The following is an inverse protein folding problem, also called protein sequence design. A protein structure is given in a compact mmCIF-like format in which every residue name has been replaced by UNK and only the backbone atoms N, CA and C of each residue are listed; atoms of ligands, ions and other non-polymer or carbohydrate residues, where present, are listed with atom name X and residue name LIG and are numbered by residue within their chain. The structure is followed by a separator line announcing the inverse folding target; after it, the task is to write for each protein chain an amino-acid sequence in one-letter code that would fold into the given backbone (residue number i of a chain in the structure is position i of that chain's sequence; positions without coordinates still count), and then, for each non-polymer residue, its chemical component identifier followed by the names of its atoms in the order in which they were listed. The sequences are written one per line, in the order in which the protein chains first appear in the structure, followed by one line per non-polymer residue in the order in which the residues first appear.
data_IF_683102317028
#
_entry.id   IF_683102317028
#
_cell.length_a   1.000
_cell.length_b   1.000
_cell.length_c   1.000
_cell.angle_alpha   90.00
_cell.angle_beta   90.00
_cell.angle_gamma   90.00
#
_symmetry.space_group_name_H-M   'P 1'
#
loop_
_entity.id
_entity.type
_entity.pdbx_description
1 polymer ?
#
# COMPACT_ATOMS: atom_id res chain seq x y z
N UNK A 1 -23.37 13.52 -32.57
CA UNK A 1 -22.05 13.15 -32.21
C UNK A 1 -22.76 11.82 -31.48
N UNK A 2 -22.53 10.48 -32.45
CA UNK A 2 -23.35 9.06 -31.66
C UNK A 2 -22.31 8.85 -30.65
N UNK A 3 -22.31 8.81 -28.84
CA UNK A 3 -21.20 7.74 -28.13
C UNK A 3 -22.05 6.69 -27.90
N UNK A 4 -21.50 5.87 -28.47
CA UNK A 4 -20.90 4.24 -27.55
C UNK A 4 -20.05 3.76 -27.24
N UNK A 5 -20.65 3.39 -26.05
CA UNK A 5 -19.76 3.03 -25.10
C UNK A 5 -20.26 1.24 -24.94
N UNK A 6 -18.80 0.79 -24.55
CA UNK A 6 -18.49 -1.18 -24.97
C UNK A 6 -18.13 -1.83 -23.46
N UNK A 7 -18.62 -2.14 -23.00
CA UNK A 7 -18.67 -2.63 -21.39
C UNK A 7 -18.72 -4.37 -21.20
N UNK A 8 -18.35 -5.02 -20.85
CA UNK A 8 -18.36 -6.45 -19.76
C UNK A 8 -19.73 -6.05 -18.60
N UNK A 9 -19.21 -5.38 -17.70
CA UNK A 9 -19.87 -4.53 -16.87
C UNK A 9 -20.22 -3.23 -16.50
N UNK A 10 -21.63 -2.66 -16.42
CA UNK A 10 -21.50 -1.13 -16.00
C UNK A 10 -21.01 -0.91 -14.55
N UNK A 11 -20.63 -0.04 -14.22
CA UNK A 11 -20.31 -0.38 -12.70
C UNK A 11 -20.42 1.15 -12.65
N UNK A 12 -21.76 1.44 -12.04
CA UNK A 12 -22.31 2.70 -11.54
C UNK A 12 -22.98 2.52 -10.46
N UNK A 13 -22.31 2.28 -8.90
CA UNK A 13 -22.05 2.30 -7.69
C UNK A 13 -22.80 3.79 -7.37
N UNK A 14 -23.63 3.33 -6.01
CA UNK A 14 -24.01 4.92 -5.34
C UNK A 14 -25.07 5.78 -5.99
N UNK A 15 -24.96 6.75 -6.76
CA UNK A 15 -25.66 7.68 -6.93
C UNK A 15 -25.15 7.97 -8.39
N UNK A 16 -24.36 7.23 -8.72
CA UNK A 16 -24.06 7.07 -10.43
C UNK A 16 -24.82 6.55 -11.59
N UNK A 17 -25.81 5.64 -10.81
CA UNK A 17 -27.08 4.42 -11.64
C UNK A 17 -27.58 5.74 -12.64
N UNK A 18 -27.45 7.27 -11.93
CA UNK A 18 -28.93 8.23 -12.39
C UNK A 18 -27.51 8.69 -13.31
N UNK A 19 -26.65 9.01 -13.53
CA UNK A 19 -25.60 9.53 -14.71
C UNK A 19 -25.68 8.49 -15.96
N UNK A 20 -25.68 6.71 -15.53
CA UNK A 20 -26.32 6.24 -16.55
C UNK A 20 -27.60 5.90 -17.47
N UNK A 21 -28.46 6.68 -16.72
CA UNK A 21 -29.89 6.92 -16.90
C UNK A 21 -30.05 7.86 -17.64
N UNK A 22 -29.15 8.63 -17.20
CA UNK A 22 -29.18 10.18 -17.98
C UNK A 22 -28.49 10.03 -19.66
N UNK A 23 -27.17 9.30 -19.69
CA UNK A 23 -26.62 8.75 -20.83
C UNK A 23 -27.66 8.34 -21.93
N UNK A 24 -28.45 7.14 -21.18
CA UNK A 24 -29.26 6.47 -21.96
C UNK A 24 -30.21 7.07 -22.62
N UNK A 25 -31.39 8.14 -21.89
CA UNK A 25 -31.78 8.76 -22.55
C UNK A 25 -31.36 10.12 -23.39
N UNK A 26 -30.39 10.10 -23.12
CA UNK A 26 -29.38 11.01 -24.21
C UNK A 26 -29.08 10.18 -25.56
N UNK A 27 -29.48 9.18 -25.70
CA UNK A 27 -29.19 8.24 -26.65
C UNK A 27 -27.80 7.68 -27.26
N UNK A 28 -27.52 7.61 -26.18
CA UNK A 28 -25.90 6.95 -25.70
C UNK A 28 -26.67 5.25 -25.91
N UNK A 29 -25.79 4.56 -26.66
CA UNK A 29 -25.78 2.68 -26.85
C UNK A 29 -24.92 2.35 -26.30
N UNK A 30 -24.89 1.61 -25.78
CA UNK A 30 -24.03 0.66 -24.62
C UNK A 30 -24.44 -0.93 -25.47
N UNK A 31 -23.05 -1.36 -26.04
CA UNK A 31 -22.98 -2.53 -26.15
C UNK A 31 -22.11 -3.24 -25.51
N UNK A 32 -22.83 -4.32 -25.07
CA UNK A 32 -21.91 -5.64 -23.97
C UNK A 32 -21.18 -6.55 -25.14
N UNK A 33 -20.11 -7.10 -24.38
CA UNK A 33 -19.35 -8.12 -24.68
C UNK A 33 -18.91 -8.73 -23.97
N UNK A 34 -18.37 -10.05 -24.31
CA UNK A 34 -17.92 -10.95 -23.36
C UNK A 34 -16.08 -11.09 -24.00
N UNK A 35 -15.75 -11.70 -22.67
CA UNK A 35 -14.32 -12.10 -23.05
C UNK A 35 -13.30 -12.71 -23.71
N UNK A 36 -14.22 -13.83 -24.55
CA UNK A 36 -14.03 -14.56 -25.22
C UNK A 36 -14.78 -14.39 -26.70
N UNK A 37 -15.50 -12.98 -26.97
CA UNK A 37 -15.80 -11.99 -27.87
C UNK A 37 -15.71 -10.71 -27.78
N UNK A 38 -14.31 -10.41 -27.94
CA UNK A 38 -14.02 -8.99 -27.80
C UNK A 38 -14.08 -8.60 -28.99
N UNK A 39 -14.53 -7.26 -28.64
CA UNK A 39 -14.88 -6.32 -29.98
C UNK A 39 -13.79 -6.06 -31.18
N UNK A 40 -13.88 -6.09 -32.21
CA UNK A 40 -12.74 -6.25 -33.02
C UNK A 40 -12.66 -4.56 -33.82
N UNK A 41 -11.39 -4.09 -34.01
CA UNK A 41 -11.43 -3.07 -34.87
C UNK A 41 -10.39 -3.12 -35.90
N UNK A 42 -10.86 -2.33 -37.28
CA UNK A 42 -10.08 -2.34 -38.19
C UNK A 42 -10.03 -0.95 -38.89
N UNK A 43 -9.23 -0.37 -39.21
CA UNK A 43 -8.27 0.82 -40.11
C UNK A 43 -9.23 1.07 -41.60
N UNK A 44 -10.17 1.76 -41.67
CA UNK A 44 -10.64 1.61 -43.35
C UNK A 44 -9.96 3.21 -43.61
N UNK A 45 -9.03 3.69 -43.83
CA UNK A 45 -8.70 4.98 -44.55
C UNK A 45 -8.97 6.18 -43.31
N UNK A 46 -9.96 6.63 -43.53
CA UNK A 46 -10.16 7.90 -42.27
C UNK A 46 -11.37 7.43 -41.71
N UNK A 47 -12.26 6.38 -41.48
CA UNK A 47 -12.74 5.66 -40.89
C UNK A 47 -12.47 4.60 -40.14
N UNK A 48 -13.21 4.02 -38.95
CA UNK A 48 -12.80 2.84 -38.07
C UNK A 48 -14.16 2.09 -37.88
N UNK A 49 -13.73 1.24 -38.37
CA UNK A 49 -14.46 -0.19 -38.70
C UNK A 49 -14.29 -0.71 -37.37
N UNK A 50 -15.99 -1.06 -36.55
CA UNK A 50 -16.36 -1.20 -35.41
C UNK A 50 -16.81 -2.66 -35.21
N UNK A 51 -16.20 -3.78 -35.39
CA UNK A 51 -17.12 -5.08 -35.61
C UNK A 51 -17.44 -5.63 -33.85
N UNK A 52 -18.68 -5.67 -33.41
CA UNK A 52 -18.79 -6.46 -31.97
C UNK A 52 -20.01 -7.20 -32.36
N UNK A 53 -20.37 -7.84 -31.11
CA UNK A 53 -21.57 -9.41 -31.18
C UNK A 53 -22.45 -8.70 -30.75
N UNK A 54 -23.64 -8.38 -30.93
CA UNK A 54 -24.87 -7.95 -30.53
C UNK A 54 -25.69 -8.97 -29.79
N UNK A 55 -25.49 -9.31 -28.31
CA UNK A 55 -26.47 -10.13 -27.47
C UNK A 55 -27.67 -10.36 -27.40
N UNK A 56 -28.53 -9.11 -28.02
CA UNK A 56 -29.84 -8.89 -28.29
C UNK A 56 -30.51 -9.72 -29.65
N UNK A 57 -29.51 -9.28 -30.23
CA UNK A 57 -29.71 -9.98 -32.35
C UNK A 57 -29.18 -10.66 -32.17
N UNK A 58 -28.37 -11.91 -31.54
CA UNK A 58 -27.19 -12.54 -31.81
C UNK A 58 -26.73 -13.10 -33.06
N UNK A 59 -26.31 -11.10 -33.31
CA UNK A 59 -25.32 -11.21 -34.86
C UNK A 59 -24.09 -10.65 -34.67
N UNK A 60 -23.25 -10.71 -35.23
CA UNK A 60 -22.17 -9.66 -35.41
C UNK A 60 -22.80 -8.35 -35.93
N UNK A 61 -22.75 -7.37 -35.74
CA UNK A 61 -23.05 -5.82 -36.01
C UNK A 61 -21.31 -5.03 -36.34
N UNK A 62 -21.21 -4.27 -37.59
CA UNK A 62 -20.88 -3.74 -38.20
C UNK A 62 -21.15 -2.12 -37.70
N UNK A 63 -19.88 -1.24 -37.27
CA UNK A 63 -20.09 0.49 -36.67
C UNK A 63 -19.17 0.95 -37.11
N UNK A 64 -19.26 1.84 -37.82
CA UNK A 64 -18.42 2.95 -37.97
C UNK A 64 -18.57 3.89 -37.41
N UNK A 65 -17.31 4.58 -37.31
CA UNK A 65 -16.69 5.73 -36.29
C UNK A 65 -15.75 6.37 -36.33
N UNK A 66 -15.92 7.25 -36.49
CA UNK A 66 -14.68 8.40 -36.81
C UNK A 66 -13.85 9.03 -35.70
N UNK A 67 -14.15 8.73 -34.20
CA UNK A 67 -13.27 8.56 -33.59
C UNK A 67 -13.58 7.07 -32.32
N UNK A 68 -12.56 6.56 -31.97
CA UNK A 68 -12.38 5.08 -30.99
C UNK A 68 -11.81 5.84 -29.79
N UNK A 69 -12.64 5.97 -28.55
CA UNK A 69 -11.93 6.50 -27.19
C UNK A 69 -12.21 4.87 -26.36
N UNK A 70 -10.86 4.89 -25.98
CA UNK A 70 -10.27 3.66 -24.95
C UNK A 70 -10.25 3.92 -23.74
N UNK A 71 -11.42 3.66 -23.02
CA UNK A 71 -11.67 3.71 -21.35
C UNK A 71 -10.58 2.94 -20.84
N UNK A 72 -9.08 3.37 -20.52
CA UNK A 72 -7.65 3.02 -20.19
C UNK A 72 -7.65 2.80 -18.74
N UNK A 73 -7.41 1.60 -17.77
CA UNK A 73 -7.21 1.51 -16.46
C UNK A 73 -6.22 2.67 -15.75
N UNK A 74 -6.50 2.80 -14.78
CA UNK A 74 -5.72 2.91 -13.72
C UNK A 74 -4.31 2.37 -13.27
N UNK A 75 -2.97 2.68 -13.64
CA UNK A 75 -1.99 1.56 -13.19
C UNK A 75 -1.18 2.66 -12.14
N UNK A 76 -0.26 1.69 -11.40
CA UNK A 76 0.13 2.16 -10.21
C UNK A 76 1.50 3.11 -11.16
N UNK A 77 2.14 4.22 -10.69
CA UNK A 77 3.77 4.69 -11.37
C UNK A 77 4.56 3.18 -10.83
N UNK A 78 5.52 3.72 -11.75
CA UNK A 78 6.89 2.72 -11.60
C UNK A 78 7.43 3.01 -10.22
N UNK A 79 7.72 4.26 -10.24
CA UNK A 79 8.23 4.87 -9.14
C UNK A 79 7.99 4.10 -7.34
N UNK A 80 6.70 3.92 -7.29
CA UNK A 80 6.27 3.34 -6.09
C UNK A 80 6.54 2.70 -5.56
N UNK A 81 7.44 1.76 -6.22
CA UNK A 81 7.81 0.78 -5.50
C UNK A 81 9.38 0.89 -4.53
N UNK A 82 9.82 1.82 -5.66
CA UNK A 82 11.35 2.34 -4.91
C UNK A 82 10.78 2.90 -3.50
N UNK A 83 9.51 3.99 -3.32
CA UNK A 83 9.22 4.54 -2.09
C UNK A 83 9.01 3.64 -1.30
N UNK A 84 8.30 2.75 -1.78
CA UNK A 84 8.01 1.52 -0.89
C UNK A 84 8.92 1.10 -0.18
N UNK A 85 10.11 0.86 -0.63
CA UNK A 85 11.28 0.54 0.01
C UNK A 85 12.11 1.07 0.59
N UNK A 86 12.36 2.47 0.03
CA UNK A 86 13.10 3.33 0.63
C UNK A 86 11.96 3.93 2.32
N UNK A 87 10.98 3.81 2.08
CA UNK A 87 9.76 4.28 3.00
C UNK A 87 9.24 3.39 4.07
N UNK A 88 9.63 1.75 3.64
CA UNK A 88 9.13 0.69 4.21
C UNK A 88 7.73 0.78 4.46
N UNK A 89 6.80 1.01 3.48
CA UNK A 89 5.53 0.84 3.24
C UNK A 89 4.85 -0.39 2.55
N UNK A 90 3.84 -1.20 3.20
CA UNK A 90 3.57 -2.16 2.70
C UNK A 90 3.07 -2.08 0.92
N UNK A 91 3.13 -2.33 0.45
CA UNK A 91 2.70 -2.81 -0.80
C UNK A 91 2.23 -4.14 -1.62
N UNK A 92 0.87 -3.89 -1.88
CA UNK A 92 0.24 -4.88 -3.04
C UNK A 92 0.97 -5.66 -4.01
N UNK A 93 0.03 -7.10 -4.66
CA UNK A 93 1.05 -7.39 -5.23
C UNK A 93 0.51 -6.57 -6.68
N UNK A 94 -0.50 -6.05 -6.74
CA UNK A 94 -0.98 -5.00 -8.12
C UNK A 94 -0.21 -3.94 -8.29
N UNK A 95 0.56 -3.33 -7.13
CA UNK A 95 1.71 -2.52 -7.00
C UNK A 95 1.00 -0.96 -6.80
N UNK A 96 -0.10 -1.52 -5.97
CA UNK A 96 -0.53 -0.07 -5.07
C UNK A 96 -0.35 -0.35 -3.57
N UNK A 97 -0.04 0.77 -2.74
CA UNK A 97 -0.08 0.73 -1.42
C UNK A 97 -1.38 0.04 -0.71
N UNK A 98 -0.66 -0.68 0.45
CA UNK A 98 -1.21 -1.57 1.33
C UNK A 98 -2.27 -0.50 3.36
N UNK A 99 -2.62 -0.38 3.27
CA UNK A 99 -3.70 0.44 4.67
C UNK A 99 -2.92 -0.69 5.59
N UNK A 100 -3.34 -0.33 7.09
CA UNK A 100 -3.49 -1.12 8.10
C UNK A 100 -4.24 -1.91 8.11
N UNK A 101 -5.31 -1.23 7.71
CA UNK A 101 -6.95 -2.59 8.06
C UNK A 101 -8.28 -1.63 7.17
N UNK A 102 -8.25 -2.48 6.51
CA UNK A 102 -9.61 -1.72 4.97
C UNK A 102 -10.87 -1.13 5.98
N UNK A 103 -11.09 -1.24 7.55
CA UNK A 103 -12.36 -0.90 8.15
C UNK A 103 -12.10 0.85 9.22
N UNK A 104 -10.68 -0.19 10.35
CA UNK A 104 -10.15 0.61 11.47
C UNK A 104 -9.60 1.39 10.92
N UNK A 105 -8.56 1.58 10.11
CA UNK A 105 -7.62 2.21 9.40
C UNK A 105 -7.24 2.38 8.16
N UNK A 106 -8.36 2.71 7.70
CA UNK A 106 -8.24 2.89 5.87
C UNK A 106 -6.88 3.79 5.60
N UNK A 107 -6.86 4.77 5.78
CA UNK A 107 -5.96 5.98 5.51
C UNK A 107 -4.70 5.61 6.49
N UNK A 108 -3.98 4.94 7.30
CA UNK A 108 -2.93 4.57 7.79
C UNK A 108 -1.83 3.31 7.38
N UNK A 109 -0.74 3.71 7.32
CA UNK A 109 0.16 2.56 7.25
C UNK A 109 0.43 1.47 8.26
N UNK A 110 0.76 0.25 8.29
CA UNK A 110 1.07 -0.82 9.99
C UNK A 110 2.47 0.42 10.26
N UNK A 111 3.38 1.20 9.28
CA UNK A 111 4.59 2.03 9.46
C UNK A 111 3.93 3.63 10.48
N UNK A 112 3.68 3.47 11.63
CA UNK A 112 3.42 5.02 12.11
C UNK A 112 3.99 6.29 10.96
N UNK A 113 3.49 7.58 11.45
CA UNK A 113 4.08 8.54 10.69
C UNK A 113 3.76 8.64 9.43
N UNK A 114 2.97 7.48 8.86
CA UNK A 114 2.85 7.64 6.99
C UNK A 114 1.41 7.49 6.97
N UNK A 115 1.28 8.17 6.00
CA UNK A 115 -0.55 8.12 5.85
C UNK A 115 -0.73 8.04 3.77
N UNK A 116 -2.08 7.13 3.93
CA UNK A 116 -2.21 7.09 2.41
C UNK A 116 -3.69 7.45 1.69
N UNK A 117 -3.49 8.37 0.67
CA UNK A 117 -5.11 8.94 -0.12
C UNK A 117 -4.56 8.87 -1.31
N UNK A 118 -5.46 9.01 -2.33
CA UNK A 118 -5.60 9.37 -3.65
C UNK A 118 -5.45 8.16 -4.11
N UNK A 119 -4.75 8.41 -5.57
CA UNK A 119 -4.27 6.94 -6.27
C UNK A 119 -3.20 6.20 -5.71
N UNK A 120 -2.91 6.43 -5.22
CA UNK A 120 -1.24 5.53 -4.48
C UNK A 120 -1.79 4.33 -4.03
N UNK A 121 -3.63 4.23 -3.16
CA UNK A 121 -4.09 3.38 -2.62
C UNK A 121 -5.11 2.51 -3.74
N UNK A 122 -4.82 3.15 -5.13
CA UNK A 122 -5.69 2.21 -5.82
C UNK A 122 -6.78 2.80 -6.74
N UNK A 123 -7.40 2.92 -7.85
CA UNK A 123 -8.03 3.33 -8.92
C UNK A 123 -9.40 3.45 -7.82
N UNK A 124 -10.00 5.39 -7.97
CA UNK A 124 -10.43 5.94 -7.24
C UNK A 124 -11.40 7.36 -7.97
N UNK A 125 -12.71 7.37 -7.42
CA UNK A 125 -12.94 8.56 -8.06
C UNK A 125 -12.05 9.88 -7.46
N UNK A 126 -12.14 11.08 -8.12
CA UNK A 126 -11.30 12.44 -7.55
C UNK A 126 -12.35 13.07 -6.13
N UNK A 127 -13.72 12.82 -5.74
CA UNK A 127 -14.41 12.83 -4.90
C UNK A 127 -13.84 11.66 -3.62
N UNK A 128 -13.61 10.81 -3.88
CA UNK A 128 -13.15 9.55 -2.91
C UNK A 128 -11.87 9.66 -2.49
N UNK A 129 -10.76 10.42 -3.82
CA UNK A 129 -9.41 11.06 -3.36
C UNK A 129 -9.43 11.97 -2.48
N UNK A 130 -10.57 13.06 -2.71
CA UNK A 130 -10.50 14.28 -1.64
C UNK A 130 -10.69 14.02 -0.40
N UNK A 131 -11.84 12.66 -0.01
CA UNK A 131 -12.39 12.41 1.27
C UNK A 131 -11.06 11.87 1.54
N UNK A 132 -10.12 11.01 1.12
CA UNK A 132 -8.89 10.67 1.27
C UNK A 132 -8.15 11.06 2.26
N UNK A 133 -7.89 12.46 1.26
CA UNK A 133 -6.82 13.61 1.76
C UNK A 133 -7.60 14.36 2.69
N UNK A 134 -8.42 14.41 3.27
CA UNK A 134 -9.19 15.16 4.36
C UNK A 134 -8.92 14.25 5.79
N UNK A 135 -9.43 12.93 5.58
CA UNK A 135 -8.75 11.80 6.06
C UNK A 135 -7.60 11.88 6.96
N UNK A 136 -6.40 11.81 6.09
CA UNK A 136 -5.37 11.75 5.95
C UNK A 136 -4.83 12.61 6.71
N UNK A 137 -5.09 13.63 6.51
CA UNK A 137 -4.76 15.40 7.03
C UNK A 137 -5.07 15.67 8.74
N UNK A 138 -6.44 14.83 8.51
CA UNK A 138 -7.04 14.69 10.11
C UNK A 138 -5.87 13.35 10.75
N UNK A 139 -5.98 12.82 10.18
CA UNK A 139 -5.11 11.20 11.04
C UNK A 139 -3.44 12.44 11.31
N UNK A 140 -2.52 13.27 10.40
CA UNK A 140 -1.76 13.53 10.83
C UNK A 140 -1.59 14.74 11.72
N UNK A 141 -3.05 15.40 11.57
CA UNK A 141 -3.15 16.34 12.38
C UNK A 141 -3.41 16.17 14.13
N UNK A 142 -3.89 14.83 14.20
CA UNK A 142 -4.17 14.02 15.38
C UNK A 142 -2.47 13.61 16.32
N UNK A 143 -1.57 13.83 15.49
CA UNK A 143 -0.19 13.66 15.67
C UNK A 143 0.36 14.69 16.35
N UNK A 144 0.70 15.48 15.56
CA UNK A 144 1.31 17.28 15.24
C UNK A 144 0.81 17.68 16.34
N UNK A 145 -0.38 17.55 16.43
CA UNK A 145 -1.01 18.41 17.88
C UNK A 145 -0.49 17.84 19.10
N UNK A 146 -0.26 17.01 19.13
CA UNK A 146 0.53 16.57 20.53
C UNK A 146 1.83 17.13 20.54
N UNK A 147 2.38 17.81 21.99
CA UNK A 147 2.86 18.25 22.37
C UNK A 147 4.24 17.06 22.22
N UNK A 148 3.54 15.82 22.98
CA UNK A 148 4.26 14.55 23.42
C UNK A 148 3.61 13.39 22.95
N UNK A 149 4.64 11.63 22.55
CA UNK A 149 3.87 11.17 22.26
C UNK A 149 4.52 9.39 22.72
N UNK A 150 3.83 8.68 23.16
CA UNK A 150 4.46 7.60 23.90
C UNK A 150 4.70 6.80 22.97
N UNK A 151 6.18 6.63 22.39
CA UNK A 151 6.82 5.57 21.78
C UNK A 151 6.44 4.01 22.49
N UNK A 152 6.51 2.83 21.72
CA UNK A 152 6.21 1.56 22.07
C UNK A 152 7.74 1.02 22.71
N UNK A 153 7.51 0.48 24.28
CA UNK A 153 8.55 0.31 24.72
C UNK A 153 9.24 -1.06 24.32
N UNK A 154 8.96 -1.35 23.38
CA UNK A 154 9.59 -3.38 22.54
C UNK A 154 10.83 -2.10 22.25
N UNK A 155 11.81 -2.15 22.87
CA UNK A 155 13.31 -2.20 22.26
C UNK A 155 14.27 -2.59 22.90
N UNK A 156 15.28 -2.75 22.48
CA UNK A 156 16.71 -3.41 22.60
C UNK A 156 17.92 -2.86 23.91
N UNK A 157 17.67 -3.90 24.79
CA UNK A 157 18.48 -2.98 25.98
C UNK A 157 19.95 -4.07 25.69
N UNK A 158 20.68 -3.29 26.14
CA UNK A 158 22.84 -4.19 26.09
C UNK A 158 22.84 -4.26 27.69
N UNK A 159 23.41 -5.77 28.02
CA UNK A 159 23.80 -5.77 29.64
C UNK A 159 25.44 -5.71 29.20
N UNK A 160 25.71 -4.32 29.52
CA UNK A 160 27.25 -4.11 30.10
C UNK A 160 28.22 -5.53 30.32
N UNK A 161 27.80 -6.42 31.09
CA UNK A 161 28.60 -7.31 31.78
C UNK A 161 28.89 -8.44 30.96
N UNK A 162 27.96 -8.52 29.91
CA UNK A 162 28.46 -9.49 28.87
C UNK A 162 28.59 -9.02 27.47
N UNK A 163 28.59 -7.69 27.23
CA UNK A 163 28.74 -6.80 26.10
C UNK A 163 30.53 -6.98 25.81
N UNK A 164 30.56 -7.21 24.50
CA UNK A 164 32.31 -7.65 24.62
C UNK A 164 32.69 -6.11 23.53
N UNK A 165 32.32 -5.15 23.17
CA UNK A 165 32.07 -4.37 21.72
C UNK A 165 32.11 -4.79 21.03
N UNK A 166 31.93 -5.69 20.33
CA UNK A 166 32.14 -6.75 19.15
C UNK A 166 31.36 -5.91 17.95
N UNK A 167 31.09 -5.03 17.97
CA UNK A 167 29.64 -4.51 16.65
C UNK A 167 29.10 -5.60 15.81
N UNK A 168 28.86 -6.46 15.90
CA UNK A 168 27.78 -7.61 15.19
C UNK A 168 26.13 -6.99 15.47
N UNK A 169 25.84 -6.32 15.87
CA UNK A 169 24.88 -5.76 16.80
C UNK A 169 24.81 -4.71 15.43
N UNK A 170 25.54 -3.40 15.91
CA UNK A 170 25.73 -2.44 14.74
C UNK A 170 25.57 -2.72 13.41
N UNK A 171 25.96 -3.70 13.17
CA UNK A 171 26.22 -3.85 11.49
C UNK A 171 25.11 -4.55 11.09
N UNK A 172 24.27 -5.17 11.65
CA UNK A 172 23.33 -5.72 11.41
C UNK A 172 21.65 -4.59 11.69
N UNK A 173 21.53 -3.14 12.39
CA UNK A 173 20.43 -2.71 12.55
C UNK A 173 20.46 -1.46 11.23
N UNK A 174 19.66 -1.83 10.95
CA UNK A 174 19.14 -1.20 9.22
C UNK A 174 18.71 0.14 9.64
N UNK A 175 18.35 0.60 11.62
CA UNK A 175 17.88 1.82 11.64
C UNK A 175 19.56 2.59 12.28
N UNK A 176 20.32 2.03 12.36
CA UNK A 176 21.27 2.88 13.18
C UNK A 176 20.95 3.18 14.49
N UNK A 177 20.35 2.54 15.46
CA UNK A 177 19.83 2.42 16.33
C UNK A 177 20.76 1.76 18.09
N UNK A 178 21.68 1.21 17.13
CA UNK A 178 22.58 0.70 18.19
C UNK A 178 24.03 1.25 17.63
N UNK A 179 25.25 1.41 18.03
CA UNK A 179 26.55 2.06 18.42
C UNK A 179 27.21 1.44 19.24
N UNK A 180 28.41 0.63 18.42
CA UNK A 180 29.82 0.35 19.96
C UNK A 180 30.20 1.75 20.11
N UNK A 181 30.73 2.54 21.38
CA UNK A 181 31.24 3.23 21.73
C UNK A 181 31.57 2.72 23.34
N UNK A 182 32.81 3.99 23.62
CA UNK A 182 33.65 3.69 24.30
C UNK A 182 32.84 4.29 25.68
N UNK A 183 32.43 2.97 26.73
CA UNK A 183 31.98 3.65 28.24
C UNK A 183 32.77 2.97 29.20
N UNK A 184 32.87 4.20 30.28
CA UNK A 184 34.05 3.64 31.42
C UNK A 184 35.31 3.14 31.18
N UNK A 185 35.68 3.31 30.09
CA UNK A 185 37.27 2.93 29.38
C UNK A 185 37.02 1.21 28.55
N UNK A 186 35.74 1.02 28.21
CA UNK A 186 35.31 -0.47 27.65
C UNK A 186 34.89 0.16 26.52
N UNK A 187 34.44 -0.79 25.63
CA UNK A 187 33.65 -1.03 23.86
C UNK A 187 32.66 -1.97 24.30
N UNK A 188 31.62 -1.07 24.11
CA UNK A 188 30.15 -1.22 25.03
C UNK A 188 29.09 -0.70 23.80
N UNK A 189 28.05 -1.85 23.32
CA UNK A 189 26.88 -0.94 22.38
C UNK A 189 25.74 -0.54 23.02
N UNK A 190 25.85 0.80 22.73
CA UNK A 190 24.39 1.83 23.30
C UNK A 190 23.45 1.75 22.47
N UNK A 191 22.29 1.25 22.34
CA UNK A 191 21.22 1.64 22.28
C UNK A 191 20.48 3.14 22.25
N UNK A 192 20.00 3.56 21.30
CA UNK A 192 19.52 4.94 21.02
C UNK A 192 17.72 4.03 21.01
N UNK A 193 17.17 4.88 22.30
CA UNK A 193 16.14 4.33 22.55
C UNK A 193 14.79 5.30 21.58
N UNK A 194 15.27 5.95 20.89
CA UNK A 194 14.41 6.70 19.75
C UNK A 194 14.50 6.47 18.67
N UNK A 195 15.94 5.45 18.36
CA UNK A 195 15.75 5.30 16.67
C UNK A 195 15.29 4.07 16.85
N UNK A 196 15.15 2.79 17.69
CA UNK A 196 14.89 1.37 17.99
C UNK A 196 13.56 1.06 17.87
N UNK A 197 13.18 0.53 16.66
CA UNK A 197 11.99 -0.10 15.61
C UNK A 197 11.43 -1.20 16.44
N UNK A 198 12.43 -1.85 17.71
CA UNK A 198 12.14 -3.26 18.44
C UNK A 198 12.27 -4.31 17.48
N UNK A 199 12.86 -4.19 16.39
CA UNK A 199 12.81 -5.75 15.08
C UNK A 199 13.74 -6.98 15.73
N UNK A 200 14.66 -6.55 17.11
CA UNK A 200 15.30 -8.11 17.83
C UNK A 200 16.48 -8.50 17.19
N UNK A 201 16.91 -8.16 15.70
CA UNK A 201 17.75 -8.31 14.67
C UNK A 201 18.97 -8.55 15.15
N UNK A 202 19.48 -7.34 16.50
CA UNK A 202 20.93 -7.45 17.31
C UNK A 202 20.87 -8.09 18.21
N UNK A 203 19.14 -9.12 18.82
CA UNK A 203 19.49 -10.09 19.80
C UNK A 203 19.78 -11.18 19.03
N UNK A 204 19.24 -11.52 18.11
CA UNK A 204 19.60 -12.88 17.23
C UNK A 204 21.21 -12.84 16.70
N UNK A 205 21.67 -11.20 16.25
CA UNK A 205 23.20 -11.25 15.96
C UNK A 205 24.29 -11.07 17.01
N UNK A 206 23.82 -11.60 18.44
CA UNK A 206 24.58 -11.38 19.66
C UNK A 206 24.96 -12.24 19.85
N UNK A 207 26.20 -12.84 20.23
CA UNK A 207 27.48 -13.54 20.12
C UNK A 207 27.45 -14.53 21.67
N UNK A 208 27.10 -12.98 22.31
CA UNK A 208 27.56 -13.21 23.80
C UNK A 208 25.88 -13.18 24.84
N UNK A 209 24.83 -12.67 23.69
CA UNK A 209 23.32 -12.76 24.59
C UNK A 209 23.34 -11.10 25.34
N UNK A 210 24.32 -10.70 25.19
CA UNK A 210 24.22 -9.12 25.90
C UNK A 210 23.36 -7.94 25.51
N UNK A 211 22.49 -8.28 24.07
CA UNK A 211 21.69 -7.30 23.89
C UNK A 211 20.04 -8.72 23.79
N UNK A 212 18.91 -7.78 23.84
CA UNK A 212 17.77 -8.23 24.61
C UNK A 212 16.60 -7.60 24.27
N UNK A 213 16.00 -7.87 23.72
CA UNK A 213 14.65 -7.31 23.09
C UNK A 213 13.30 -6.99 24.29
N UNK A 214 13.10 -5.50 24.57
CA UNK A 214 12.48 -5.83 25.87
C UNK A 214 10.83 -6.73 25.51
N UNK A 215 10.17 -7.22 26.32
CA UNK A 215 8.94 -7.96 26.10
C UNK A 215 9.07 -9.39 24.95
N UNK A 216 10.16 -9.40 24.37
CA UNK A 216 10.61 -10.88 24.06
C UNK A 216 12.10 -10.97 24.53
N UNK A 217 11.91 -11.33 25.87
CA UNK A 217 13.61 -11.68 26.67
C UNK A 217 13.67 -13.58 26.13
N UNK A 218 14.74 -13.83 25.92
CA UNK A 218 15.32 -15.40 26.05
C UNK A 218 14.29 -15.98 26.98
N UNK A 219 13.98 -15.90 28.07
CA UNK A 219 13.45 -16.36 29.14
C UNK A 219 11.94 -16.44 29.44
N UNK A 220 11.20 -15.45 28.22
CA UNK A 220 10.08 -15.18 28.15
C UNK A 220 9.56 -15.89 27.13
N UNK A 221 10.44 -16.44 26.09
CA UNK A 221 10.68 -16.83 24.48
C UNK A 221 10.60 -18.55 24.82
N UNK A 222 11.48 -19.01 25.60
CA UNK A 222 11.84 -20.38 26.23
C UNK A 222 10.03 -20.46 27.00
N UNK A 223 10.27 -19.59 27.85
CA UNK A 223 8.36 -20.23 28.60
C UNK A 223 7.99 -20.23 27.64
N UNK A 224 7.61 -19.52 26.84
CA UNK A 224 6.73 -19.70 25.72
C UNK A 224 6.36 -21.69 24.92
N UNK A 225 7.87 -21.46 24.56
CA UNK A 225 8.22 -22.88 23.89
C UNK A 225 8.04 -24.01 24.75
N UNK A 226 8.72 -23.98 26.40
CA UNK A 226 7.78 -25.01 27.30
C UNK A 226 6.42 -25.07 27.58
N UNK A 227 5.69 -24.02 26.92
CA UNK A 227 4.33 -24.20 27.31
C UNK A 227 3.73 -25.16 26.68
N UNK A 228 4.19 -25.37 25.81
CA UNK A 228 3.75 -26.19 24.41
C UNK A 228 4.54 -27.85 24.14
N UNK A 229 4.68 -28.09 25.43
CA UNK A 229 5.54 -29.66 25.53
C UNK A 229 6.69 -29.49 26.55
#
# INVERSE_FOLDING_TARGET
MCIRDRYRDIRTFGLKELSYTKARKQGVRFFRFEIDQKPTVTSTGDALEILVFDQHLQIPVKLQADLLVLSAAIRPRPESKQLSEVARLPFEEDGFFMEAHIKLRPLDFATAGFFLCGLAHGPKFASEAIAQAHGAVSRACSILSKKEMMAEAVITHVDPHLCRGCGECENTCLFKAIQVKEVDGKQQAVVSEVLCTGCGACNVACPTGASSLAHFQDDQVHAMIKSIG
#
